data_IF_049511128533
#
_entry.id   IF_049511128533
#
_cell.length_a   1.000
_cell.length_b   1.000
_cell.length_c   1.000
_cell.angle_alpha   90.00
_cell.angle_beta   90.00
_cell.angle_gamma   90.00
#
_symmetry.space_group_name_H-M   'P 1'
#
loop_
_entity.id
_entity.type
_entity.pdbx_description
1 polymer ?
#
# COMPACT_ATOMS: atom_id res chain seq x y z
N UNK A 1 13.01 4.64 -12.32
CA UNK A 1 13.22 3.60 -11.12
C UNK A 1 12.02 2.76 -11.70
N UNK A 2 11.71 1.74 -11.39
CA UNK A 2 10.20 0.87 -11.25
C UNK A 2 9.27 1.07 -10.12
N UNK A 3 8.16 2.17 -9.82
CA UNK A 3 7.40 1.96 -8.49
C UNK A 3 7.20 1.14 -8.03
N UNK A 4 7.19 -0.10 -8.42
CA UNK A 4 6.36 -1.10 -7.62
C UNK A 4 7.64 -1.75 -6.46
N UNK A 5 8.84 -1.72 -6.66
CA UNK A 5 9.37 -2.35 -5.42
C UNK A 5 9.49 -0.44 -4.65
N UNK A 6 9.73 0.50 -4.66
CA UNK A 6 8.93 1.65 -3.87
C UNK A 6 8.09 1.77 -3.22
N UNK A 7 6.79 1.33 -3.40
CA UNK A 7 5.94 1.11 -2.64
C UNK A 7 5.42 0.07 -2.16
N UNK A 8 6.27 -1.23 -1.81
CA UNK A 8 6.52 -2.11 -1.30
C UNK A 8 6.80 -1.66 -0.27
N UNK A 9 8.36 -1.44 -0.08
CA UNK A 9 9.02 -0.96 0.71
C UNK A 9 8.62 0.07 2.09
N UNK A 10 7.48 1.16 1.04
CA UNK A 10 6.88 1.92 2.18
C UNK A 10 5.89 1.53 2.70
N UNK A 11 4.99 -0.01 2.32
CA UNK A 11 4.58 -0.05 2.68
C UNK A 11 4.97 -1.04 3.70
N UNK A 12 5.78 -1.76 3.52
CA UNK A 12 6.58 -2.60 5.11
C UNK A 12 7.25 -1.63 5.46
N UNK A 13 7.79 -0.41 5.48
CA UNK A 13 7.77 0.44 6.81
C UNK A 13 6.34 1.59 7.17
N UNK A 14 5.41 1.51 6.72
CA UNK A 14 4.05 1.34 7.60
C UNK A 14 3.22 0.66 8.41
N UNK A 15 4.03 -0.71 8.26
CA UNK A 15 3.27 -1.67 8.89
C UNK A 15 4.50 -1.67 9.77
N UNK A 16 6.09 -1.48 10.23
CA UNK A 16 6.70 -1.67 11.25
C UNK A 16 7.08 -0.58 12.06
N UNK A 17 6.31 0.76 11.00
CA UNK A 17 5.97 2.18 11.96
C UNK A 17 4.99 1.73 13.04
N UNK A 18 3.72 1.48 12.34
CA UNK A 18 2.26 0.65 12.85
C UNK A 18 2.50 -0.30 14.44
N UNK A 19 3.71 -1.27 14.47
CA UNK A 19 3.90 -2.11 15.41
C UNK A 19 4.80 -1.29 16.25
N UNK A 20 5.37 -0.30 15.97
CA UNK A 20 6.42 0.77 16.75
C UNK A 20 5.44 1.39 17.15
N UNK A 21 4.71 2.40 17.33
CA UNK A 21 3.49 2.73 17.45
C UNK A 21 2.68 2.31 18.73
N UNK A 22 2.19 1.32 18.58
CA UNK A 22 1.71 0.47 19.45
C UNK A 22 2.42 -0.21 20.74
N UNK A 23 3.58 -0.23 20.16
CA UNK A 23 5.06 -0.28 21.44
C UNK A 23 5.19 0.65 22.14
N UNK A 24 5.37 1.73 21.38
CA UNK A 24 5.39 3.05 22.59
C UNK A 24 4.18 3.58 23.03
N UNK A 25 3.17 2.98 22.89
CA UNK A 25 1.14 3.08 23.48
C UNK A 25 1.84 2.28 24.67
N UNK A 26 1.80 0.95 24.63
CA UNK A 26 2.18 0.06 25.72
C UNK A 26 3.29 0.84 26.90
N UNK A 27 4.62 1.61 26.57
CA UNK A 27 5.21 1.94 27.23
C UNK A 27 4.59 3.39 28.24
N UNK A 28 3.96 4.46 27.25
CA UNK A 28 3.52 5.44 27.44
C UNK A 28 2.86 5.20 28.55
N UNK A 29 3.39 6.19 29.50
CA UNK A 29 2.68 6.13 30.81
C UNK A 29 1.90 7.19 30.70
N UNK A 30 1.34 8.44 29.61
CA UNK A 30 0.50 9.60 29.77
C UNK A 30 -0.50 9.06 28.78
N UNK A 31 -2.21 8.82 29.35
CA UNK A 31 -3.04 8.26 29.02
C UNK A 31 -3.40 9.14 27.54
N UNK A 32 -3.46 10.77 27.27
CA UNK A 32 -3.48 10.93 26.29
C UNK A 32 -2.27 10.67 24.79
N UNK A 33 -1.21 10.66 25.30
CA UNK A 33 0.05 10.48 24.25
C UNK A 33 -0.52 9.02 24.33
N UNK A 34 -1.02 7.63 24.74
CA UNK A 34 -1.47 6.50 23.88
C UNK A 34 -2.73 6.95 23.03
N UNK A 35 -3.72 7.66 23.50
CA UNK A 35 -4.47 7.59 22.24
C UNK A 35 -4.22 8.20 21.24
N UNK A 36 -3.19 9.28 20.59
CA UNK A 36 -2.97 9.49 20.03
C UNK A 36 -1.65 8.58 19.36
N UNK A 37 -0.40 8.06 19.73
CA UNK A 37 0.26 7.09 19.29
C UNK A 37 -1.07 5.97 18.44
N UNK A 38 -1.48 5.30 19.35
CA UNK A 38 -2.44 5.13 18.59
C UNK A 38 -3.20 4.72 17.53
N UNK A 39 -3.86 6.29 17.59
CA UNK A 39 -4.13 6.31 15.95
C UNK A 39 -3.45 7.23 15.43
N UNK A 40 -2.44 7.33 15.43
CA UNK A 40 -0.82 7.70 14.32
C UNK A 40 -0.60 6.23 13.90
N UNK A 41 -1.02 4.98 14.23
CA UNK A 41 -0.44 3.50 14.12
C UNK A 41 -1.70 3.19 13.08
N UNK A 42 -3.06 3.34 13.63
CA UNK A 42 -4.08 3.04 12.59
C UNK A 42 -4.08 4.21 11.30
N UNK A 43 -3.87 5.50 11.47
CA UNK A 43 -3.33 6.47 9.86
C UNK A 43 -2.41 5.85 9.05
N UNK A 44 -1.48 5.47 10.09
CA UNK A 44 0.13 4.80 9.28
C UNK A 44 -0.83 3.29 8.39
N UNK A 45 -1.35 2.82 9.26
CA UNK A 45 -1.60 1.19 8.51
C UNK A 45 -2.37 1.57 7.45
N UNK A 46 -3.66 2.45 7.54
CA UNK A 46 -4.52 3.38 6.57
C UNK A 46 -3.81 3.91 5.23
N UNK A 47 -2.78 4.43 5.34
CA UNK A 47 -2.27 5.01 4.19
C UNK A 47 -0.88 3.96 3.59
N UNK A 48 -0.83 3.02 4.21
CA UNK A 48 0.29 2.07 3.63
C UNK A 48 -1.33 1.24 2.66
N UNK A 49 -2.47 0.43 3.26
CA UNK A 49 -3.43 -0.14 2.82
C UNK A 49 -3.97 0.62 1.27
N UNK A 50 -4.36 1.88 0.97
CA UNK A 50 -4.51 2.65 0.45
C UNK A 50 -3.41 2.58 -0.79
N UNK A 51 -2.31 2.82 -0.17
CA UNK A 51 -1.34 3.06 -1.23
C UNK A 51 -1.00 1.37 -2.51
N UNK A 52 -1.25 0.23 -1.23
CA UNK A 52 -1.33 -0.89 -1.84
C UNK A 52 -2.91 -1.13 -2.64
N UNK A 53 -3.92 -0.88 -2.47
CA UNK A 53 -5.37 -0.60 -3.24
C UNK A 53 -4.72 -0.09 -4.72
N UNK A 54 -4.54 1.29 -4.78
CA UNK A 54 -3.90 2.08 -5.68
C UNK A 54 -3.09 1.37 -6.69
N UNK A 55 -1.87 0.25 -6.29
CA UNK A 55 -1.15 -0.47 -6.96
C UNK A 55 -1.83 -1.59 -7.65
N UNK A 56 -2.69 -2.35 -7.02
CA UNK A 56 -3.56 -3.22 -7.53
C UNK A 56 -3.94 -2.65 -8.45
N UNK A 57 -5.05 -1.68 -8.40
CA UNK A 57 -5.19 -1.25 -9.56
C UNK A 57 -4.89 -0.81 -10.83
N UNK A 58 -3.81 0.02 -10.22
CA UNK A 58 -3.31 -0.17 -11.61
C UNK A 58 -2.43 -0.79 -12.17
N UNK A 59 -1.96 -1.93 -11.56
CA UNK A 59 -1.61 -3.18 -12.12
C UNK A 59 -3.02 -4.03 -12.96
N UNK A 60 -3.83 -3.95 -12.33
CA UNK A 60 -5.02 -4.39 -13.17
C UNK A 60 -5.59 -3.84 -14.41
N UNK A 61 -5.58 -2.43 -14.20
CA UNK A 61 -5.81 -2.06 -15.27
C UNK A 61 -4.50 -1.83 -16.84
N UNK A 62 -3.36 -1.85 -15.95
CA UNK A 62 -1.88 -2.32 -17.31
C UNK A 62 -2.36 -3.72 -17.55
N UNK A 63 -2.51 -4.82 -17.05
CA UNK A 63 -2.97 -6.04 -17.57
C UNK A 63 -4.06 -5.70 -18.57
N UNK A 64 -5.19 -5.44 -18.28
CA UNK A 64 -6.59 -5.56 -18.90
C UNK A 64 -5.57 -4.35 -20.33
N UNK A 65 -5.51 -3.25 -20.67
CA UNK A 65 -4.60 -2.90 -21.12
C UNK A 65 -3.47 -3.26 -22.45
N UNK A 66 -2.76 -4.48 -21.69
CA UNK A 66 -1.85 -5.17 -22.78
C UNK A 66 -3.09 -6.60 -23.44
N UNK A 67 -3.67 -6.71 -22.92
CA UNK A 67 -4.56 -7.92 -23.18
C UNK A 67 -5.22 -7.29 -24.61
N UNK A 68 -5.78 -6.44 -24.31
CA UNK A 68 -6.81 -5.58 -25.45
C UNK A 68 -5.55 -5.13 -26.89
N UNK A 69 -4.25 -4.80 -26.23
CA UNK A 69 -3.45 -4.52 -27.35
C UNK A 69 -2.92 -5.99 -28.25
N UNK A 70 -2.99 -7.43 -27.22
CA UNK A 70 -2.79 -8.61 -27.59
C UNK A 70 -3.79 -8.95 -28.53
N UNK A 71 -5.04 -8.61 -28.13
CA UNK A 71 -5.98 -9.18 -29.55
C UNK A 71 -6.01 -8.49 -30.91
N UNK A 72 -5.71 -7.06 -30.41
CA UNK A 72 -5.53 -6.10 -31.92
C UNK A 72 -4.24 -6.44 -33.03
N UNK A 73 -3.27 -7.57 -32.11
CA UNK A 73 -2.34 -7.92 -33.26
C UNK A 73 -2.67 -9.14 -33.31
N UNK A 74 -3.44 -9.88 -33.61
CA UNK A 74 -4.18 -11.38 -34.41
C UNK A 74 -4.54 -10.56 -35.38
N UNK A 75 -4.13 -10.41 -36.62
CA UNK A 75 -4.95 -9.97 -38.11
C UNK A 75 -5.62 -10.90 -38.64
N UNK A 76 -7.16 -10.76 -38.53
CA UNK A 76 -7.48 -11.68 -39.59
C UNK A 76 -7.35 -12.31 -40.88
N UNK A 77 -6.53 -13.64 -40.49
CA UNK A 77 -6.36 -14.26 -41.07
C UNK A 77 -7.46 -15.37 -41.69
N UNK A 78 -8.81 -14.42 -42.48
CA UNK A 78 -9.87 -15.37 -43.86
C UNK A 78 -9.10 -14.89 -44.90
#
# INVERSE_FOLDING_TARGET
MKAEPAIIIAFTICVFLSFYFVYLSFQATGETLKKELVTLAVYSLLSGVMALACMTVYLGIRKILKLEQTQTSKPEQD
#
